data_IF_168816421299
#
_entry.id   IF_168816421299
#
_cell.length_a   1.000
_cell.length_b   1.000
_cell.length_c   1.000
_cell.angle_alpha   90.00
_cell.angle_beta   90.00
_cell.angle_gamma   90.00
#
_symmetry.space_group_name_H-M   'P 1'
#
loop_
_entity.id
_entity.type
_entity.pdbx_description
1 polymer ?
#
# COMPACT_ATOMS: atom_id res chain seq x y z
N UNK A 1 -19.83 -36.09 12.24
CA UNK A 1 -18.60 -35.79 11.44
C UNK A 1 -17.19 -35.68 11.75
N UNK A 2 -16.37 -36.36 10.90
CA UNK A 2 -14.82 -36.78 11.96
C UNK A 2 -14.16 -35.65 11.58
N UNK A 3 -13.51 -35.40 12.75
CA UNK A 3 -12.60 -34.27 13.31
C UNK A 3 -11.32 -34.17 12.20
N UNK A 4 -10.80 -35.53 11.93
CA UNK A 4 -9.93 -35.48 11.17
C UNK A 4 -10.50 -34.90 9.70
N UNK A 5 -11.53 -35.21 8.84
CA UNK A 5 -12.09 -34.57 7.62
C UNK A 5 -11.89 -33.02 8.17
N UNK A 6 -11.89 -32.83 9.50
CA UNK A 6 -12.48 -30.98 9.54
C UNK A 6 -11.12 -30.40 9.28
N UNK A 7 -10.26 -31.04 10.14
CA UNK A 7 -8.71 -30.32 9.98
C UNK A 7 -8.00 -30.68 8.70
N UNK A 8 -8.53 -31.81 7.88
CA UNK A 8 -7.59 -31.49 6.63
C UNK A 8 -8.62 -30.84 5.85
N UNK A 9 -9.49 -30.72 5.78
CA UNK A 9 -10.17 -29.11 5.39
C UNK A 9 -9.79 -28.00 5.72
N UNK A 10 -9.65 -27.72 6.41
CA UNK A 10 -9.12 -26.42 7.48
C UNK A 10 -7.68 -26.13 6.81
N UNK A 11 -6.39 -27.21 6.50
CA UNK A 11 -5.15 -27.48 6.23
C UNK A 11 -5.35 -26.92 4.45
N UNK A 12 -6.39 -27.64 4.00
CA UNK A 12 -6.62 -27.35 2.27
C UNK A 12 -6.78 -26.16 1.90
N UNK A 13 -7.59 -25.63 2.87
CA UNK A 13 -8.26 -24.36 2.69
C UNK A 13 -7.36 -23.12 2.85
N UNK A 14 -7.05 -23.38 4.37
CA UNK A 14 -5.34 -22.57 4.25
C UNK A 14 -4.80 -22.40 3.52
N UNK A 15 -3.91 -23.56 2.41
CA UNK A 15 -2.85 -23.94 1.91
C UNK A 15 -3.36 -23.64 0.25
N UNK A 16 -4.65 -22.87 0.21
CA UNK A 16 -5.05 -22.38 -1.41
C UNK A 16 -5.03 -20.85 -0.82
N UNK A 17 -6.01 -20.84 0.14
CA UNK A 17 -5.79 -19.30 0.57
C UNK A 17 -4.32 -18.42 0.56
N UNK A 18 -3.45 -19.25 1.45
CA UNK A 18 -1.96 -18.75 0.79
C UNK A 18 -1.73 -18.63 -0.06
N UNK A 19 -1.55 -19.77 -1.40
CA UNK A 19 -1.36 -19.64 -2.77
C UNK A 19 -1.95 -18.81 -2.86
N UNK A 20 -3.23 -18.63 -3.02
CA UNK A 20 -3.68 -17.19 -3.94
C UNK A 20 -3.03 -15.92 -3.01
N UNK A 21 -3.17 -16.06 -1.42
CA UNK A 21 -2.37 -14.57 -1.05
C UNK A 21 -1.02 -14.47 -1.43
N UNK A 22 0.02 -15.48 -1.88
CA UNK A 22 0.99 -15.09 -2.61
C UNK A 22 1.28 -14.10 -3.60
N UNK A 23 0.13 -14.60 -4.65
CA UNK A 23 0.13 -13.78 -5.67
C UNK A 23 -0.65 -12.58 -6.00
N UNK A 24 -0.92 -12.01 -4.77
CA UNK A 24 -1.00 -10.56 -4.60
C UNK A 24 0.05 -9.72 -4.19
N UNK A 25 1.16 -10.27 -3.85
CA UNK A 25 2.04 -9.57 -3.18
C UNK A 25 3.23 -10.02 -3.86
N UNK A 26 3.46 -10.79 -5.50
CA UNK A 26 4.64 -11.02 -6.27
C UNK A 26 4.26 -10.84 -7.61
N UNK A 27 5.76 -9.48 -7.75
CA UNK A 27 5.48 -9.31 -9.27
C UNK A 27 6.47 -10.20 -10.29
N UNK A 28 6.14 -10.65 -11.25
CA UNK A 28 6.73 -11.53 -11.90
C UNK A 28 6.79 -11.14 -13.29
N UNK A 29 7.85 -10.93 -14.14
CA UNK A 29 8.06 -10.50 -15.55
C UNK A 29 8.90 -10.64 -16.42
N UNK A 30 8.97 -11.37 -16.73
CA UNK A 30 10.57 -12.59 -17.68
C UNK A 30 11.33 -13.21 -16.04
N UNK A 31 12.94 -12.90 -16.36
CA UNK A 31 13.16 -13.39 -15.07
C UNK A 31 13.40 -12.38 -13.88
N UNK A 32 12.46 -11.12 -13.82
CA UNK A 32 12.44 -10.34 -12.79
C UNK A 32 11.29 -11.51 -12.15
N UNK A 33 11.67 -11.19 -10.21
CA UNK A 33 10.73 -11.74 -9.59
C UNK A 33 10.89 -10.95 -7.97
N UNK A 34 9.92 -9.89 -7.51
CA UNK A 34 9.90 -8.99 -6.70
C UNK A 34 8.87 -9.88 -5.64
N UNK A 35 8.89 -10.43 -4.75
CA UNK A 35 8.27 -10.52 -3.44
C UNK A 35 8.22 -9.16 -2.35
N UNK A 36 7.07 -8.76 -2.89
CA UNK A 36 7.03 -7.10 -2.10
C UNK A 36 6.73 -7.11 -0.45
N UNK A 37 5.87 -8.53 -0.68
CA UNK A 37 5.63 -8.99 1.07
C UNK A 37 7.21 -9.04 1.97
N UNK A 38 8.28 -9.49 1.89
CA UNK A 38 9.69 -10.07 1.89
C UNK A 38 10.12 -8.60 2.00
N UNK A 39 10.61 -7.78 0.93
CA UNK A 39 10.69 -6.60 0.89
C UNK A 39 10.34 -5.79 1.96
N UNK A 40 8.68 -5.02 2.14
CA UNK A 40 8.30 -4.40 2.87
C UNK A 40 8.57 -4.70 4.31
N UNK A 41 8.18 -6.29 4.61
CA UNK A 41 9.15 -6.66 5.77
C UNK A 41 10.53 -6.30 6.21
N UNK A 42 11.69 -6.51 5.51
CA UNK A 42 12.77 -6.25 5.70
C UNK A 42 12.77 -4.55 5.94
N UNK A 43 12.28 -3.46 5.35
CA UNK A 43 12.26 -2.32 5.63
C UNK A 43 11.42 -1.66 6.21
N UNK A 44 10.68 -2.48 6.79
CA UNK A 44 9.80 -2.06 7.73
C UNK A 44 10.26 -1.31 8.76
N UNK A 45 11.34 -1.44 9.39
CA UNK A 45 11.70 -0.73 11.07
C UNK A 45 12.15 0.63 10.22
N UNK A 46 12.52 0.56 8.83
CA UNK A 46 13.04 2.00 8.61
C UNK A 46 11.77 3.28 8.02
N UNK A 47 10.94 2.20 7.42
CA UNK A 47 9.48 3.14 7.32
C UNK A 47 8.91 3.80 8.56
N UNK A 48 8.94 2.55 9.48
CA UNK A 48 8.58 3.30 10.88
C UNK A 48 9.30 3.93 11.38
N UNK A 49 10.47 4.21 11.16
CA UNK A 49 11.41 5.22 11.80
C UNK A 49 11.54 6.53 11.03
N UNK A 50 10.89 6.59 9.54
CA UNK A 50 10.35 7.50 8.92
C UNK A 50 9.24 8.57 9.38
N UNK A 51 8.24 7.68 9.28
CA UNK A 51 7.16 8.17 9.65
C UNK A 51 6.91 8.72 10.77
N UNK A 52 7.72 7.99 12.29
CA UNK A 52 7.88 8.76 13.27
C UNK A 52 8.41 10.36 13.33
N UNK A 53 9.43 10.11 12.97
CA UNK A 53 10.18 11.51 12.54
C UNK A 53 9.27 12.62 12.00
N UNK A 54 8.14 12.75 11.60
CA UNK A 54 7.51 13.67 11.18
C UNK A 54 5.95 13.27 12.01
N UNK A 55 5.88 12.58 12.89
CA UNK A 55 4.59 12.51 13.86
C UNK A 55 3.49 11.90 13.00
N UNK A 56 3.71 11.03 11.99
CA UNK A 56 2.81 10.97 11.37
C UNK A 56 1.33 10.28 12.32
N UNK A 57 0.28 10.41 12.35
CA UNK A 57 -1.15 10.04 12.92
C UNK A 57 -1.37 8.64 12.05
N UNK A 58 -1.67 7.76 12.83
CA UNK A 58 -2.27 6.64 11.67
C UNK A 58 -3.73 7.13 11.69
N UNK A 59 -4.76 6.89 10.63
CA UNK A 59 -5.73 6.82 10.32
C UNK A 59 -6.80 5.74 11.23
N UNK A 60 -8.05 6.00 11.74
CA UNK A 60 -8.49 5.31 12.37
C UNK A 60 -9.12 3.65 11.30
N UNK A 61 -8.96 2.59 11.46
CA UNK A 61 -9.33 1.85 10.59
C UNK A 61 -10.40 2.44 9.91
N UNK A 62 -11.79 2.22 10.46
CA UNK A 62 -12.58 2.83 9.64
C UNK A 62 -12.49 3.81 8.69
N UNK A 63 -11.92 5.28 8.71
CA UNK A 63 -11.26 5.90 7.90
C UNK A 63 -10.40 5.73 6.45
N UNK A 64 -9.58 4.38 7.12
CA UNK A 64 -8.63 4.28 6.31
C UNK A 64 -9.38 3.37 5.26
N UNK A 65 -10.13 2.44 5.45
CA UNK A 65 -11.29 1.81 4.63
C UNK A 65 -12.16 2.39 3.49
N UNK A 66 -12.27 3.34 4.45
CA UNK A 66 -13.12 4.51 3.44
C UNK A 66 -12.19 4.91 2.41
N UNK A 67 -11.15 5.69 2.73
CA UNK A 67 -9.89 6.56 1.67
C UNK A 67 -9.44 5.16 0.82
N UNK A 68 -9.21 3.98 1.26
CA UNK A 68 -8.79 2.96 0.52
C UNK A 68 -9.68 2.90 -1.05
N UNK A 69 -11.03 1.98 -0.07
CA UNK A 69 -11.96 1.97 -1.56
C UNK A 69 -12.47 2.92 -2.33
N UNK A 70 -12.75 4.69 -1.76
CA UNK A 70 -12.87 5.56 -2.58
C UNK A 70 -12.14 6.00 -3.97
N UNK A 71 -10.35 5.94 -3.25
CA UNK A 71 -9.67 6.31 -4.19
C UNK A 71 -9.06 5.13 -5.43
N UNK A 72 -8.89 3.81 -4.34
CA UNK A 72 -8.56 2.66 -5.47
C UNK A 72 -9.24 2.14 -5.66
N UNK A 73 -10.47 1.97 -4.80
CA UNK A 73 -11.53 0.95 -5.45
C UNK A 73 -11.58 -0.94 -5.22
N UNK A 74 -10.66 -0.92 -4.52
CA UNK A 74 -10.19 -2.12 -3.97
C UNK A 74 -11.00 -2.50 -2.50
N UNK A 75 -11.37 -3.53 -2.41
CA UNK A 75 -11.68 -4.12 -1.56
C UNK A 75 -10.62 -4.49 -0.38
N UNK A 76 -10.44 -4.17 0.84
CA UNK A 76 -9.87 -4.71 1.92
C UNK A 76 -9.11 -6.29 2.06
N UNK A 77 -8.10 -6.39 1.71
CA UNK A 77 -7.52 -7.64 1.39
C UNK A 77 -7.37 -8.26 3.02
N UNK A 78 -7.29 -9.35 3.33
CA UNK A 78 -7.34 -10.09 4.64
C UNK A 78 -5.83 -10.20 5.17
N UNK A 79 -4.60 -9.33 4.51
CA UNK A 79 -3.33 -9.55 4.67
C UNK A 79 -2.76 -7.70 5.08
N UNK A 80 -2.16 -8.11 5.96
CA UNK A 80 -1.36 -6.87 6.89
C UNK A 80 -0.74 -5.81 5.43
N UNK A 81 0.27 -6.74 4.36
CA UNK A 81 0.64 -5.71 3.24
C UNK A 81 0.22 -6.55 2.16
N UNK A 82 -0.56 -5.43 0.68
CA UNK A 82 -0.84 -5.40 -0.18
C UNK A 82 -0.61 -4.93 -1.02
N UNK A 83 -0.17 -5.19 -2.58
CA UNK A 83 0.14 -4.37 -3.72
C UNK A 83 -0.99 -4.53 -4.39
N UNK A 84 -1.34 -3.16 -4.45
CA UNK A 84 -2.13 -2.30 -5.32
C UNK A 84 -2.33 -2.49 -6.66
N UNK A 85 -1.01 -2.28 -7.11
CA UNK A 85 -0.96 -2.28 -8.71
C UNK A 85 0.41 -3.07 -9.28
N UNK A 86 -0.14 -3.56 -10.53
CA UNK A 86 1.30 -4.49 -10.84
C UNK A 86 1.86 -3.68 -12.11
N UNK A 87 3.16 -3.36 -11.55
CA UNK A 87 4.09 -2.53 -11.77
C UNK A 87 5.45 -2.82 -11.08
N UNK A 88 6.33 -2.34 -11.14
CA UNK A 88 7.85 -2.42 -10.76
C UNK A 88 7.76 -1.84 -9.45
N UNK A 89 7.70 -0.53 -9.34
CA UNK A 89 6.90 0.46 -8.02
C UNK A 89 5.98 0.49 -7.71
N UNK A 90 5.45 -0.68 -7.32
CA UNK A 90 3.63 -0.31 -6.96
C UNK A 90 3.21 0.64 -5.84
N UNK A 91 2.47 0.97 -5.54
CA UNK A 91 1.78 1.42 -4.18
C UNK A 91 1.21 -0.04 -3.39
N UNK A 92 2.03 0.02 -2.17
CA UNK A 92 1.40 -0.97 -1.44
C UNK A 92 0.75 -0.40 0.17
N UNK A 93 -0.55 -1.29 0.51
CA UNK A 93 -1.09 -0.49 1.10
C UNK A 93 -0.26 -1.59 2.80
N UNK A 94 -0.30 -0.65 3.59
CA UNK A 94 0.36 -1.20 5.23
C UNK A 94 -0.78 -1.14 6.03
N UNK A 95 -1.61 -1.87 5.98
CA UNK A 95 -2.96 -1.51 7.07
C UNK A 95 -2.70 -1.36 7.98
N UNK A 96 -1.82 -2.42 8.95
CA UNK A 96 -1.39 -1.85 10.80
C UNK A 96 -0.62 -0.44 10.55
N UNK A 97 -0.15 -0.22 10.05
CA UNK A 97 0.58 1.36 9.67
C UNK A 97 -0.63 2.53 9.31
N UNK A 98 -1.50 2.14 8.57
CA UNK A 98 -2.63 2.71 7.91
C UNK A 98 -2.03 3.84 7.02
N UNK A 99 -1.37 2.94 5.94
CA UNK A 99 -0.50 4.03 5.32
C UNK A 99 -0.32 3.27 3.41
N UNK A 100 -0.35 4.05 2.57
CA UNK A 100 0.16 3.97 1.21
C UNK A 100 1.47 3.89 1.12
N UNK A 101 2.73 2.90 0.90
CA UNK A 101 3.72 2.92 0.48
C UNK A 101 4.13 2.79 -1.01
N UNK A 102 4.75 3.61 -1.69
CA UNK A 102 5.57 3.75 -2.24
C UNK A 102 7.16 4.42 -2.50
N UNK A 103 7.71 3.75 -3.13
CA UNK A 103 9.39 3.94 -3.39
C UNK A 103 9.38 5.31 -4.04
N UNK A 104 10.12 6.02 -3.44
CA UNK A 104 10.66 7.32 -4.04
C UNK A 104 11.22 7.39 -5.53
N UNK A 105 11.96 8.77 -5.89
CA UNK A 105 12.87 7.83 -7.11
C UNK A 105 14.56 7.05 -6.73
N UNK A 106 14.88 7.34 -5.15
CA UNK A 106 15.79 6.89 -4.84
C UNK A 106 15.74 5.62 -3.76
N UNK A 107 17.45 5.25 -3.61
CA UNK A 107 17.73 3.88 -3.10
C UNK A 107 17.18 3.82 -1.72
N UNK A 108 16.84 5.38 -0.56
CA UNK A 108 16.29 5.52 0.66
C UNK A 108 15.34 5.86 1.05
N UNK A 109 14.60 5.05 1.61
CA UNK A 109 12.88 5.85 2.39
C UNK A 109 12.56 7.20 2.01
N UNK A 110 12.32 7.65 0.97
CA UNK A 110 12.13 8.87 1.17
C UNK A 110 10.61 9.40 2.30
N UNK A 111 10.95 9.39 3.64
CA UNK A 111 10.19 9.63 4.49
C UNK A 111 9.13 10.85 4.42
N UNK A 112 9.95 11.66 4.00
CA UNK A 112 8.91 13.11 4.45
C UNK A 112 7.50 13.17 3.11
N UNK A 113 8.48 12.65 1.67
CA UNK A 113 6.90 12.20 0.69
C UNK A 113 6.34 11.17 1.17
N UNK A 114 6.48 9.89 2.14
CA UNK A 114 5.74 9.21 2.18
C UNK A 114 4.89 9.91 3.38
N UNK A 115 5.40 10.62 4.12
CA UNK A 115 4.56 11.67 4.98
C UNK A 115 3.79 12.22 4.03
N UNK A 116 3.60 13.50 3.57
CA UNK A 116 2.85 13.83 2.45
C UNK A 116 1.78 13.58 2.06
N UNK A 117 2.37 12.44 1.09
CA UNK A 117 1.55 11.55 0.60
C UNK A 117 0.14 10.99 1.37
N UNK A 118 0.61 10.43 2.45
CA UNK A 118 -0.48 10.37 3.13
C UNK A 118 -1.60 10.89 4.06
N UNK A 119 -0.96 11.66 4.54
CA UNK A 119 -1.22 13.04 5.24
C UNK A 119 -2.19 13.36 3.93
N UNK A 120 -2.32 14.00 2.46
CA UNK A 120 -3.44 14.35 1.18
C UNK A 120 -4.03 13.22 1.44
N UNK A 121 -3.49 11.77 1.26
CA UNK A 121 -4.49 10.62 1.05
C UNK A 121 -5.71 10.62 1.87
N UNK A 122 -5.30 10.26 2.99
CA UNK A 122 -6.07 10.00 4.57
C UNK A 122 -7.05 11.33 4.86
N UNK A 123 -6.28 12.58 4.95
CA UNK A 123 -6.69 13.70 5.57
C UNK A 123 -7.03 14.71 5.10
N UNK A 124 -6.86 14.79 3.46
CA UNK A 124 -6.74 15.75 2.60
C UNK A 124 -6.41 17.04 2.63
N UNK A 125 -4.99 16.64 3.71
CA UNK A 125 -4.41 17.83 3.53
C UNK A 125 -3.91 19.14 2.74
N UNK A 126 -3.74 20.15 2.84
CA UNK A 126 -3.78 20.46 1.25
C UNK A 126 -2.46 21.41 1.12
N UNK A 127 -1.81 21.71 2.25
CA UNK A 127 -0.06 22.11 2.30
C UNK A 127 0.48 20.46 1.90
N UNK A 128 0.41 19.27 2.43
CA UNK A 128 1.02 18.41 1.74
C UNK A 128 0.82 17.97 0.39
N UNK A 129 -0.19 18.55 -0.33
CA UNK A 129 -0.75 18.11 -1.59
C UNK A 129 0.05 19.20 -2.49
N UNK A 130 0.38 20.47 -2.11
CA UNK A 130 1.08 21.31 -2.44
C UNK A 130 2.65 21.45 -2.63
N UNK A 131 3.36 20.89 -1.25
CA UNK A 131 4.23 20.16 -1.38
C UNK A 131 4.64 19.18 -2.33
N UNK A 132 3.64 18.37 -1.91
CA UNK A 132 3.50 16.92 -3.36
C UNK A 132 4.03 17.44 -4.59
N UNK A 133 3.19 18.46 -4.85
CA UNK A 133 2.88 19.32 -6.52
C UNK A 133 4.31 19.82 -6.69
N UNK A 134 4.73 20.41 -6.01
CA UNK A 134 6.71 20.79 -5.82
C UNK A 134 7.22 20.01 -6.38
N UNK A 135 7.71 18.94 -5.44
CA UNK A 135 8.32 18.21 -5.16
C UNK A 135 8.25 16.32 -6.19
N UNK A 136 6.97 16.04 -6.35
CA UNK A 136 6.94 14.86 -6.55
C UNK A 136 5.42 14.99 -7.24
N UNK A 137 5.03 15.44 -8.39
CA UNK A 137 4.33 15.94 -9.37
C UNK A 137 4.28 14.62 -10.00
N UNK A 138 5.11 14.00 -10.83
CA UNK A 138 5.33 12.61 -11.60
C UNK A 138 3.97 11.58 -10.87
N UNK A 139 4.83 11.45 -9.64
CA UNK A 139 4.18 10.57 -8.62
C UNK A 139 2.81 10.76 -8.26
N UNK A 140 2.19 11.65 -8.56
CA UNK A 140 0.92 12.18 -8.34
C UNK A 140 0.28 11.68 -9.20
N UNK A 141 0.74 12.68 -10.57
CA UNK A 141 0.12 12.35 -12.01
C UNK A 141 0.32 10.36 -12.39
N UNK A 142 1.23 9.60 -11.88
CA UNK A 142 0.69 8.33 -11.74
C UNK A 142 0.02 7.67 -10.98
N UNK A 143 -0.26 8.32 -10.16
CA UNK A 143 -1.02 7.87 -8.95
C UNK A 143 -2.97 8.37 -9.33
N UNK A 144 -2.84 9.22 -9.89
CA UNK A 144 -4.08 9.36 -10.41
C UNK A 144 -4.56 8.41 -11.33
N UNK A 145 -3.26 8.22 -12.86
CA UNK A 145 -3.61 7.33 -13.52
C UNK A 145 -4.02 5.82 -13.48
N UNK A 146 -3.11 5.55 -12.19
CA UNK A 146 -2.94 3.87 -11.95
C UNK A 146 -4.66 3.60 -11.18
N UNK A 147 -4.89 4.78 -10.57
CA UNK A 147 -6.50 4.29 -9.71
C UNK A 147 -7.39 4.76 -10.34
N UNK A 148 -7.10 5.49 -11.62
CA UNK A 148 -8.62 6.33 -12.53
C UNK A 148 -9.07 7.52 -11.57
N UNK A 149 -8.69 7.98 -10.68
CA UNK A 149 -8.71 9.03 -9.84
C UNK A 149 -9.04 10.52 -10.66
N UNK A 150 -10.15 10.86 -12.22
CA UNK A 150 -10.18 11.78 -12.59
C UNK A 150 -10.99 12.54 -12.34
N UNK A 151 -11.61 11.69 -11.17
CA UNK A 151 -12.92 13.12 -10.77
C UNK A 151 -12.20 13.89 -9.06
N UNK A 152 -11.24 13.40 -8.55
CA UNK A 152 -10.25 14.83 -8.05
C UNK A 152 -9.95 15.37 -8.50
N UNK A 153 -10.34 16.60 -9.42
CA UNK A 153 -9.63 18.05 -9.76
C UNK A 153 -8.72 18.26 -8.84
N UNK A 154 -8.50 18.19 -7.72
CA UNK A 154 -7.75 18.77 -7.03
C UNK A 154 -5.92 17.85 -7.00
N UNK A 155 -6.19 16.85 -7.83
CA UNK A 155 -4.78 16.41 -7.98
C UNK A 155 -4.16 16.34 -9.20
N UNK A 156 -5.01 17.29 -10.17
CA UNK A 156 -4.72 17.42 -11.78
C UNK A 156 -3.89 19.08 -11.66
#
# INVERSE_FOLDING_TARGET
MDWKIIILFLIITFNSYSQKIEDYTIFKDGEVYINFRKYIQEMMPQIVAELEKYNYKKPTEEHYKKVIHSFINKELLPQNIVVLNDDLRPYIAIQDKGIIYTDGDEAEIDGLMLFHFNQYLFYKDLKSLEWLKDNYADMLSNFVVTFGIYRDKTLL
#
